data_IF_432063877496
#
_entry.id   IF_432063877496
#
_cell.length_a   1.000
_cell.length_b   1.000
_cell.length_c   1.000
_cell.angle_alpha   90.00
_cell.angle_beta   90.00
_cell.angle_gamma   90.00
#
_symmetry.space_group_name_H-M   'P 1'
#
loop_
_entity.id
_entity.type
_entity.pdbx_description
1 polymer ?
#
# COMPACT_ATOMS: atom_id res chain seq x y z
N UNK A 1 9.58 -12.93 -13.81
CA UNK A 1 10.86 -11.69 -13.82
C UNK A 1 11.04 -10.65 -12.61
N UNK A 2 11.34 -11.35 -11.42
CA UNK A 2 11.31 -9.94 -10.39
C UNK A 2 11.41 -9.03 -10.89
N UNK A 3 10.44 -7.92 -10.27
CA UNK A 3 10.36 -6.51 -10.47
C UNK A 3 11.95 -6.10 -10.34
N UNK A 4 12.50 -5.05 -10.81
CA UNK A 4 13.85 -4.46 -9.90
C UNK A 4 13.16 -3.69 -9.40
N UNK A 5 14.17 -3.69 -8.03
CA UNK A 5 14.35 -3.14 -6.52
C UNK A 5 13.48 -1.48 -6.50
N UNK A 6 13.84 -0.54 -7.93
CA UNK A 6 14.11 0.62 -8.34
C UNK A 6 12.21 0.76 -8.32
N UNK A 7 11.82 0.15 -9.12
CA UNK A 7 10.30 -0.23 -9.49
C UNK A 7 9.31 -0.45 -8.55
N UNK A 8 10.00 -1.43 -7.17
CA UNK A 8 9.11 -1.65 -6.62
C UNK A 8 9.13 -0.39 -5.16
N UNK A 9 9.78 0.05 -5.03
CA UNK A 9 10.56 1.62 -4.60
C UNK A 9 9.72 2.86 -4.94
N UNK A 10 9.42 2.86 -6.20
CA UNK A 10 8.07 3.67 -6.89
C UNK A 10 7.33 3.62 -6.29
N UNK A 11 6.24 2.11 -7.01
CA UNK A 11 5.45 1.49 -6.52
C UNK A 11 5.16 1.69 -4.97
N UNK A 12 6.06 1.60 -4.15
CA UNK A 12 5.56 1.55 -2.84
C UNK A 12 5.25 2.58 -2.33
N UNK A 13 6.27 4.25 -3.06
CA UNK A 13 5.79 5.53 -2.99
C UNK A 13 4.37 5.66 -3.19
N UNK A 14 4.13 5.28 -4.45
CA UNK A 14 2.64 5.57 -5.05
C UNK A 14 1.32 5.31 -4.07
N UNK A 15 1.60 3.60 -3.68
CA UNK A 15 0.41 3.24 -2.71
C UNK A 15 0.89 4.06 -1.65
N UNK A 16 1.62 4.45 -0.64
CA UNK A 16 1.91 5.23 0.33
C UNK A 16 1.43 6.59 0.44
N UNK A 17 1.29 7.21 -0.72
CA UNK A 17 0.87 8.48 -0.94
C UNK A 17 -0.92 8.33 -1.19
N UNK A 18 -0.94 7.35 -1.91
CA UNK A 18 -2.27 7.00 -2.67
C UNK A 18 -3.59 6.55 -1.87
N UNK A 19 -3.06 5.45 -1.15
CA UNK A 19 -3.84 4.68 -0.42
C UNK A 19 -4.75 5.57 1.05
N UNK A 20 -4.08 6.61 1.39
CA UNK A 20 -4.39 7.61 2.28
C UNK A 20 -5.34 8.10 1.61
N UNK A 21 -5.83 8.50 0.33
CA UNK A 21 -6.38 9.35 -0.57
C UNK A 21 -7.41 8.84 -1.34
N UNK A 22 -8.60 9.47 -0.98
CA UNK A 22 -10.07 8.39 -1.80
C UNK A 22 -9.96 9.15 -3.37
N UNK A 23 -8.92 8.54 -3.72
CA UNK A 23 -8.67 8.59 -5.17
C UNK A 23 -8.05 7.05 -5.71
N UNK A 24 -8.79 5.97 -5.43
CA UNK A 24 -8.80 4.24 -5.74
C UNK A 24 -6.59 4.48 -5.86
N UNK A 25 -5.79 4.02 -5.27
CA UNK A 25 -4.73 3.13 -4.93
C UNK A 25 -4.45 2.39 -6.00
N UNK A 26 -5.18 0.90 -5.98
CA UNK A 26 -5.54 0.31 -6.83
C UNK A 26 -4.86 0.48 -8.70
N UNK A 27 -5.94 1.30 -9.00
CA UNK A 27 -6.09 1.83 -10.21
C UNK A 27 -4.44 2.88 -10.33
N UNK A 28 -4.16 3.54 -9.30
CA UNK A 28 -2.91 3.97 -10.03
C UNK A 28 -1.50 3.55 -9.45
N UNK A 29 -1.44 2.18 -8.73
CA UNK A 29 -0.64 1.08 -9.01
C UNK A 29 -0.42 0.77 -10.73
N UNK A 30 -1.92 0.15 -10.82
CA UNK A 30 -1.50 -0.75 -12.52
C UNK A 30 -1.21 0.45 -13.32
N UNK A 31 -2.09 2.20 -13.43
CA UNK A 31 -1.49 2.92 -14.55
C UNK A 31 0.40 3.13 -14.55
N UNK A 32 0.53 3.15 -13.11
CA UNK A 32 2.37 3.64 -12.72
C UNK A 32 2.59 2.33 -13.40
N UNK A 33 2.74 0.95 -12.83
CA UNK A 33 3.38 -0.27 -13.21
C UNK A 33 3.04 -0.31 -15.12
N UNK A 34 2.24 0.03 -15.66
CA UNK A 34 2.31 0.18 -16.99
C UNK A 34 3.15 1.12 -17.64
N UNK A 35 3.37 2.30 -16.96
CA UNK A 35 4.20 3.65 -17.37
C UNK A 35 5.94 2.76 -17.72
N UNK A 36 5.94 2.18 -16.65
CA UNK A 36 7.57 1.49 -15.75
C UNK A 36 7.97 0.51 -16.87
N UNK A 37 6.76 -0.57 -17.20
CA UNK A 37 6.82 -1.60 -17.80
C UNK A 37 7.74 -0.77 -18.97
N UNK A 38 6.58 0.00 -19.63
CA UNK A 38 7.11 0.31 -20.94
C UNK A 38 8.44 1.22 -21.26
N UNK A 39 8.68 2.07 -19.98
CA UNK A 39 9.93 2.25 -20.26
C UNK A 39 11.29 1.45 -20.01
N UNK A 40 11.00 0.69 -19.29
CA UNK A 40 11.63 -0.87 -18.88
C UNK A 40 12.33 -2.01 -19.56
N UNK A 41 10.99 -1.83 -20.64
CA UNK A 41 10.76 -2.97 -21.95
C UNK A 41 10.42 -4.46 -21.08
N UNK A 42 9.93 -4.14 -20.09
CA UNK A 42 9.65 -5.40 -18.85
C UNK A 42 8.05 -5.56 -18.93
N UNK A 43 7.78 -6.57 -18.50
CA UNK A 43 6.15 -7.14 -18.54
C UNK A 43 5.25 -6.21 -16.95
N UNK A 44 4.33 -5.95 -17.01
CA UNK A 44 3.67 -4.51 -16.12
C UNK A 44 3.92 -5.61 -14.70
N UNK A 45 4.39 -4.95 -13.86
CA UNK A 45 3.85 -5.61 -12.42
C UNK A 45 2.31 -5.90 -11.92
N UNK A 46 1.75 -6.96 -12.46
CA UNK A 46 0.32 -7.64 -11.95
C UNK A 46 0.49 -8.50 -11.06
N UNK A 47 1.56 -8.90 -10.45
CA UNK A 47 1.51 -9.16 -9.11
C UNK A 47 0.84 -9.18 -7.91
N UNK A 48 -0.28 -10.11 -8.08
CA UNK A 48 -1.11 -10.01 -6.61
C UNK A 48 -0.43 -9.85 -5.88
N UNK A 49 0.60 -10.77 -5.50
CA UNK A 49 1.24 -10.87 -4.17
C UNK A 49 1.84 -9.36 -3.92
N UNK A 50 2.45 -8.29 -4.43
CA UNK A 50 2.79 -7.18 -4.28
C UNK A 50 1.78 -6.19 -3.98
N UNK A 51 0.79 -6.15 -4.59
CA UNK A 51 -0.66 -5.19 -4.51
C UNK A 51 -0.73 -5.79 -3.29
N UNK A 52 -0.65 -7.14 -2.39
CA UNK A 52 -0.79 -7.42 -1.17
C UNK A 52 0.16 -7.34 -0.24
N UNK A 53 1.13 -6.97 -0.25
CA UNK A 53 2.46 -6.57 0.11
C UNK A 53 2.42 -4.88 0.36
N UNK A 54 2.35 -4.27 -0.46
CA UNK A 54 2.11 -3.02 -0.38
C UNK A 54 1.14 -2.18 0.40
N UNK A 55 -0.26 -2.80 0.34
CA UNK A 55 -1.30 -2.97 1.36
C UNK A 55 -1.20 -3.29 2.87
N UNK A 56 -0.41 -4.06 3.16
CA UNK A 56 -0.36 -4.52 4.35
C UNK A 56 1.46 -3.57 4.99
N UNK A 57 2.04 -2.65 4.11
CA UNK A 57 2.92 -1.77 4.41
C UNK A 57 1.77 -0.40 4.55
N UNK A 58 1.16 -0.11 4.12
CA UNK A 58 -0.35 1.27 4.60
C UNK A 58 -0.71 0.89 5.79
N UNK A 59 -0.88 -0.50 5.69
CA UNK A 59 -1.65 -0.51 6.80
C UNK A 59 -1.03 -1.06 7.86
N UNK A 60 0.15 -1.46 8.09
CA UNK A 60 1.03 -1.56 9.24
C UNK A 60 1.48 0.16 9.67
N UNK A 61 1.77 0.98 8.67
CA UNK A 61 1.25 2.07 9.01
C UNK A 61 0.70 2.78 9.79
N UNK A 62 -0.80 2.79 9.42
CA UNK A 62 -1.93 2.79 10.12
C UNK A 62 -1.55 2.33 11.42
N UNK A 63 -1.58 1.14 11.82
CA UNK A 63 -1.25 0.58 13.37
C UNK A 63 -0.11 1.04 13.95
N UNK A 64 1.01 1.20 13.31
CA UNK A 64 2.01 2.03 14.47
C UNK A 64 2.19 3.17 14.59
N UNK A 65 1.00 4.36 13.71
CA UNK A 65 0.95 5.62 13.97
C UNK A 65 -0.14 5.56 15.13
N UNK A 66 -1.00 5.06 15.13
CA UNK A 66 -2.10 4.81 16.06
C UNK A 66 -2.46 3.69 16.83
N UNK A 67 -0.95 3.36 17.07
CA UNK A 67 -0.78 2.05 18.20
C UNK A 67 -1.79 2.27 19.87
N UNK A 68 -1.65 3.68 20.04
CA UNK A 68 -1.73 4.04 21.18
C UNK A 68 -3.27 4.27 21.63
N UNK A 69 -3.73 4.57 20.31
CA UNK A 69 -5.34 4.95 20.27
C UNK A 69 -5.91 3.52 19.88
N UNK A 70 -5.41 2.59 19.12
CA UNK A 70 -6.05 1.98 18.71
C UNK A 70 -6.02 0.74 20.10
N UNK A 71 -4.97 0.74 21.18
CA UNK A 71 -5.06 -0.44 22.26
C UNK A 71 -6.18 0.30 23.25
N UNK A 72 -6.44 2.46 23.62
CA UNK A 72 -7.22 2.39 24.31
C UNK A 72 -8.56 1.57 23.74
N UNK A 73 -8.62 1.56 22.01
CA UNK A 73 -10.29 1.65 22.13
C UNK A 73 -10.54 0.06 22.03
N UNK A 74 -9.55 -0.51 22.19
CA UNK A 74 -9.67 -2.26 22.38
C UNK A 74 -9.45 -2.39 23.87
N UNK A 75 -9.17 -1.59 25.05
CA UNK A 75 -9.38 -1.90 26.49
C UNK A 75 -10.35 -1.07 26.86
N UNK A 76 -11.11 -0.17 26.12
CA UNK A 76 -12.12 0.49 26.91
C UNK A 76 -13.03 -0.05 26.94
N UNK A 77 -13.66 -0.88 28.14
CA UNK A 77 -14.85 -1.77 28.32
C UNK A 77 -15.89 -1.03 28.08
N UNK A 78 -16.85 -1.83 26.95
CA UNK A 78 -18.09 -1.20 26.40
C UNK A 78 -19.63 -1.56 27.60
N UNK A 79 -19.16 -1.09 28.84
CA UNK A 79 -20.06 -1.20 30.19
C UNK A 79 -20.55 -0.07 30.62
N UNK A 80 -20.31 1.24 29.78
CA UNK A 80 -21.37 2.34 29.88
C UNK A 80 -22.45 2.80 28.62
N UNK A 81 -22.70 1.37 28.15
CA UNK A 81 -24.24 1.77 27.30
C UNK A 81 -25.19 1.41 28.33
#
# INVERSE_FOLDING_TARGET
MEQPLWQIVILAIVQGLTEFLPISSSGHLVIVGEILAGWSGQRPPESLNLMIVLHLGTLMSILVFYARRIVHIISEDRRTI
#
